data_IF_113455759380
#
_entry.id   IF_113455759380
#
_cell.length_a   1.000
_cell.length_b   1.000
_cell.length_c   1.000
_cell.angle_alpha   90.00
_cell.angle_beta   90.00
_cell.angle_gamma   90.00
#
_symmetry.space_group_name_H-M   'P 1'
#
loop_
_entity.id
_entity.type
_entity.pdbx_description
1 polymer ?
#
# COMPACT_ATOMS: atom_id res chain seq x y z
N UNK A 1 -7.61 -7.17 1.52
CA UNK A 1 -6.46 -6.67 2.67
C UNK A 1 -6.81 -5.09 3.10
N UNK A 2 -7.10 -4.53 4.44
CA UNK A 2 -8.19 -3.35 4.29
C UNK A 2 -7.38 -2.16 5.63
N UNK A 3 -6.73 -1.02 4.16
CA UNK A 3 -6.07 -0.10 5.04
C UNK A 3 -6.38 0.84 5.21
N UNK A 4 -6.28 1.61 6.66
CA UNK A 4 -6.78 2.32 7.06
C UNK A 4 -6.61 3.87 6.18
N UNK A 5 -5.76 3.88 5.48
CA UNK A 5 -5.43 4.61 4.61
C UNK A 5 -6.05 4.01 3.09
N UNK A 6 -6.88 4.79 2.58
CA UNK A 6 -7.42 4.00 1.35
C UNK A 6 -7.27 5.02 0.44
N UNK A 7 -6.53 6.30 0.15
CA UNK A 7 -5.95 6.97 -0.94
C UNK A 7 -5.19 7.15 -0.11
N UNK A 8 -4.00 8.17 -0.80
CA UNK A 8 -2.94 9.45 -0.32
C UNK A 8 -2.73 10.13 -1.84
N UNK A 9 -2.19 11.55 -2.05
CA UNK A 9 -2.60 12.12 -2.87
C UNK A 9 -1.37 13.28 -3.00
N UNK A 10 -0.96 13.72 -4.06
CA UNK A 10 0.31 14.06 -4.27
C UNK A 10 -0.21 16.05 -5.09
N UNK A 11 0.64 16.84 -5.21
CA UNK A 11 0.49 18.07 -5.29
C UNK A 11 1.61 18.20 -6.35
N UNK A 12 1.41 18.57 -7.70
CA UNK A 12 2.59 18.88 -8.99
C UNK A 12 2.88 20.10 -8.24
N UNK A 13 4.10 20.57 -7.74
CA UNK A 13 4.84 21.97 -7.87
C UNK A 13 5.30 22.28 -9.03
N UNK A 14 5.88 21.43 -9.92
CA UNK A 14 6.03 21.95 -11.55
C UNK A 14 5.59 21.19 -11.95
N UNK A 15 5.33 21.74 -13.92
CA UNK A 15 4.99 20.43 -14.61
C UNK A 15 5.89 19.75 -14.96
N UNK A 16 5.45 18.54 -15.11
CA UNK A 16 6.29 17.69 -15.39
C UNK A 16 5.51 15.85 -16.24
N UNK A 17 6.27 15.22 -16.55
CA UNK A 17 5.91 14.13 -17.69
C UNK A 17 5.92 13.14 -17.27
N UNK A 18 5.15 11.75 -16.74
CA UNK A 18 5.33 10.69 -16.77
C UNK A 18 5.30 9.81 -17.85
N UNK A 19 7.15 9.37 -18.45
CA UNK A 19 6.93 8.75 -19.60
C UNK A 19 6.16 7.40 -19.50
N UNK A 20 5.54 6.30 -20.45
CA UNK A 20 5.17 5.13 -20.60
C UNK A 20 6.35 4.06 -20.02
N UNK A 21 6.20 3.03 -19.07
CA UNK A 21 7.04 2.09 -19.52
C UNK A 21 6.89 0.92 -20.10
N UNK A 22 5.71 0.81 -20.37
CA UNK A 22 5.46 -0.25 -21.43
C UNK A 22 4.74 0.81 -22.87
N UNK A 23 5.06 0.58 -24.41
CA UNK A 23 4.50 1.38 -25.24
C UNK A 23 2.94 1.03 -25.47
N UNK A 24 2.01 0.23 -24.57
CA UNK A 24 0.79 0.82 -24.78
C UNK A 24 0.31 1.59 -23.95
N UNK A 25 1.10 2.20 -23.54
CA UNK A 25 0.46 3.09 -22.12
C UNK A 25 0.73 4.36 -22.67
N UNK A 26 -0.10 5.15 -22.37
CA UNK A 26 -0.18 6.94 -23.00
C UNK A 26 0.65 7.71 -22.22
N UNK A 27 1.46 8.58 -22.82
CA UNK A 27 2.03 9.59 -21.77
C UNK A 27 1.30 10.27 -21.12
N UNK A 28 2.10 10.52 -19.96
CA UNK A 28 0.79 11.20 -18.75
C UNK A 28 1.80 12.80 -18.21
N UNK A 29 1.19 13.49 -18.99
CA UNK A 29 1.61 15.38 -18.12
C UNK A 29 0.61 15.91 -17.36
N UNK A 30 1.49 16.52 -15.95
CA UNK A 30 0.98 17.27 -15.06
C UNK A 30 1.68 18.72 -15.22
N UNK A 31 0.44 19.25 -15.54
CA UNK A 31 0.87 20.99 -14.77
C UNK A 31 0.99 21.10 -13.40
N UNK A 32 1.72 22.62 -13.20
CA UNK A 32 1.68 22.54 -11.60
C UNK A 32 0.34 22.97 -11.23
N UNK A 33 0.01 22.33 -10.11
CA UNK A 33 -1.10 22.17 -9.27
C UNK A 33 -2.25 21.29 -9.66
N UNK A 34 -1.35 20.36 -10.47
CA UNK A 34 -2.35 18.94 -10.78
C UNK A 34 -2.52 18.08 -9.47
N UNK A 35 -3.62 17.43 -8.85
CA UNK A 35 -3.65 16.35 -7.64
C UNK A 35 -3.78 15.16 -8.27
N UNK A 36 -2.52 14.63 -8.01
CA UNK A 36 -2.54 13.00 -8.73
C UNK A 36 -3.04 12.51 -6.70
N UNK A 37 -3.70 11.11 -7.30
CA UNK A 37 -4.44 10.45 -6.02
C UNK A 37 -3.59 8.76 -6.76
N UNK A 38 -3.12 8.09 -5.30
CA UNK A 38 -2.76 7.15 -5.51
C UNK A 38 -3.60 6.50 -4.81
N UNK A 39 -4.59 5.77 -5.12
CA UNK A 39 -5.76 4.69 -4.96
C UNK A 39 -5.03 3.47 -4.06
N UNK A 40 -4.58 3.62 -3.21
CA UNK A 40 -3.84 2.08 -2.13
C UNK A 40 -4.61 1.62 -2.05
N UNK A 41 -6.20 1.46 -1.75
CA UNK A 41 -6.81 0.27 -1.64
C UNK A 41 -7.08 -0.39 -2.81
N UNK A 42 -7.66 0.64 -3.79
CA UNK A 42 -7.31 -0.41 -4.60
C UNK A 42 -6.00 -1.09 -5.52
N UNK A 43 -5.59 -0.55 -5.43
CA UNK A 43 -3.79 -1.65 -5.17
C UNK A 43 -3.79 -2.74 -4.48
N UNK A 44 -4.16 -2.44 -3.43
CA UNK A 44 -4.04 -3.43 -1.86
C UNK A 44 -5.59 -4.54 -2.72
N UNK A 45 -6.34 -4.31 -3.63
CA UNK A 45 -7.52 -5.75 -3.80
C UNK A 45 -6.88 -5.60 -5.20
N UNK A 46 -6.18 -5.17 -6.30
CA UNK A 46 -5.65 -5.77 -7.44
C UNK A 46 -5.17 -6.88 -7.28
N UNK A 47 -6.02 -7.93 -8.12
CA UNK A 47 -5.38 -9.37 -8.07
C UNK A 47 -3.93 -9.16 -9.20
N UNK A 48 -3.74 -8.07 -10.26
CA UNK A 48 -2.41 -8.23 -10.66
C UNK A 48 -1.21 -8.52 -9.45
N UNK A 49 -1.08 -7.84 -8.58
CA UNK A 49 -0.11 -7.84 -7.49
C UNK A 49 -0.57 -8.66 -6.32
N UNK A 50 -1.33 -8.91 -5.62
CA UNK A 50 -2.51 -9.48 -5.20
C UNK A 50 -3.07 -11.12 -4.95
N UNK A 51 -2.65 -12.29 -5.39
CA UNK A 51 -4.02 -13.08 -5.90
C UNK A 51 -4.62 -13.60 -4.77
N UNK A 52 -5.76 -13.32 -5.23
CA UNK A 52 -6.85 -13.63 -3.72
C UNK A 52 -6.97 -12.45 -2.60
N UNK A 53 -7.29 -11.58 -3.23
CA UNK A 53 -6.72 -10.14 -1.82
C UNK A 53 -7.77 -9.60 -0.62
N UNK A 54 -9.09 -10.26 -1.20
CA UNK A 54 -10.42 -10.64 -0.19
C UNK A 54 -9.66 -11.82 0.82
N UNK A 55 -9.03 -12.61 0.62
CA UNK A 55 -8.14 -13.39 1.57
C UNK A 55 -7.64 -12.96 2.22
N UNK A 56 -7.51 -13.13 3.93
CA UNK A 56 -6.45 -13.19 4.67
C UNK A 56 -5.80 -14.08 4.34
N UNK A 57 -4.15 -13.70 4.51
CA UNK A 57 -3.25 -14.38 4.53
C UNK A 57 -1.81 -13.96 5.27
N UNK A 58 -1.36 -14.32 5.76
CA UNK A 58 -0.46 -13.84 6.74
C UNK A 58 0.85 -14.13 6.11
N UNK A 59 0.87 -15.07 5.43
CA UNK A 59 2.68 -15.75 4.73
C UNK A 59 2.32 -15.10 2.89
N UNK A 60 1.76 -13.72 2.74
CA UNK A 60 2.08 -13.32 1.77
C UNK A 60 3.16 -12.12 1.84
N UNK A 61 3.61 -12.31 3.25
CA UNK A 61 4.43 -11.07 4.02
C UNK A 61 5.38 -11.90 4.47
N UNK A 62 5.84 -13.10 4.08
CA UNK A 62 6.39 -13.86 5.21
C UNK A 62 8.13 -13.58 4.17
N UNK A 63 9.41 -14.00 4.63
CA UNK A 63 10.47 -13.49 4.25
C UNK A 63 10.54 -14.40 3.17
N UNK A 64 10.70 -15.35 2.98
CA UNK A 64 10.13 -16.23 1.80
C UNK A 64 9.37 -15.66 0.18
N UNK A 65 8.34 -14.84 0.65
CA UNK A 65 7.96 -14.13 -0.64
C UNK A 65 7.95 -12.68 -0.66
N UNK A 66 8.96 -12.38 0.83
CA UNK A 66 9.61 -10.89 0.30
C UNK A 66 10.34 -10.36 -1.14
N UNK A 67 10.27 -11.50 -1.61
CA UNK A 67 10.68 -11.31 -3.10
C UNK A 67 9.58 -11.10 -4.41
N UNK A 68 8.80 -11.53 -4.06
CA UNK A 68 7.57 -11.76 -4.75
C UNK A 68 6.63 -11.07 -5.16
N UNK A 69 7.15 -9.74 -4.02
CA UNK A 69 5.79 -8.66 -3.69
C UNK A 69 6.25 -7.17 -4.61
N UNK A 70 5.49 -6.81 -5.65
CA UNK A 70 5.78 -5.78 -6.53
C UNK A 70 6.00 -4.51 -5.65
N UNK A 71 7.69 -4.08 -5.76
CA UNK A 71 7.44 -2.74 -5.57
C UNK A 71 6.72 -1.45 -5.74
N UNK A 72 6.41 -1.10 -4.28
CA UNK A 72 5.01 0.17 -4.38
C UNK A 72 3.96 -0.07 -4.52
N UNK A 73 3.49 -1.64 -4.22
CA UNK A 73 2.13 -2.16 -4.40
C UNK A 73 1.76 -2.19 -3.13
N UNK A 74 2.77 -2.40 -2.04
CA UNK A 74 2.34 -2.52 -0.58
C UNK A 74 2.38 -1.04 0.12
N UNK A 75 1.70 -0.10 0.04
CA UNK A 75 1.30 1.33 0.43
C UNK A 75 0.89 1.49 1.69
N UNK A 76 0.72 0.76 2.79
CA UNK A 76 -0.50 1.01 3.61
C UNK A 76 -0.01 2.33 4.85
N UNK A 77 1.10 2.34 4.89
CA UNK A 77 1.86 4.30 5.51
C UNK A 77 2.15 4.91 4.34
N UNK A 78 1.96 4.91 3.05
CA UNK A 78 2.74 5.43 2.36
C UNK A 78 4.02 5.21 1.84
N UNK A 79 4.85 6.41 1.37
CA UNK A 79 6.41 5.93 1.07
C UNK A 79 6.86 7.33 0.69
N UNK A 80 8.33 7.54 0.49
CA UNK A 80 8.99 8.25 0.35
C UNK A 80 9.29 9.11 1.57
N UNK A 81 9.74 10.31 1.47
CA UNK A 81 9.96 11.49 2.46
C UNK A 81 9.14 12.14 3.05
N UNK A 82 7.60 11.76 2.63
CA UNK A 82 6.71 11.93 3.68
C UNK A 82 5.58 10.49 3.78
N UNK A 83 6.16 9.34 3.79
CA UNK A 83 5.73 8.11 4.39
C UNK A 83 5.57 8.31 5.86
N UNK A 84 4.54 7.72 6.87
CA UNK A 84 4.21 7.87 7.85
C UNK A 84 5.28 7.42 9.26
N UNK A 85 5.69 8.62 9.85
CA UNK A 85 6.28 8.88 10.93
C UNK A 85 6.58 7.53 12.18
N UNK A 86 5.38 7.00 11.93
CA UNK A 86 5.03 5.62 12.83
C UNK A 86 5.75 4.64 12.64
N UNK A 87 6.41 4.18 11.34
CA UNK A 87 6.79 3.09 10.43
C UNK A 87 8.33 2.83 10.50
N UNK A 88 8.85 4.11 11.96
CA UNK A 88 10.15 3.88 11.89
C UNK A 88 10.65 2.45 12.63
N UNK A 89 11.46 1.64 12.21
CA UNK A 89 11.97 0.51 12.33
C UNK A 89 12.42 0.29 14.01
N UNK A 90 12.73 1.61 14.67
CA UNK A 90 13.44 1.49 15.90
C UNK A 90 12.50 1.28 17.31
N UNK A 91 11.14 1.31 16.87
CA UNK A 91 10.12 0.67 18.21
C UNK A 91 9.96 -0.75 17.76
N UNK A 92 10.53 -1.95 19.09
CA UNK A 92 9.95 -3.52 18.69
C UNK A 92 8.30 -2.84 18.89
N UNK A 93 7.64 -3.22 17.47
CA UNK A 93 6.14 -3.42 17.57
C UNK A 93 5.57 -4.92 18.43
N UNK A 94 5.45 -4.89 19.82
CA UNK A 94 4.81 -5.74 20.68
C UNK A 94 4.84 -7.29 20.16
N UNK A 95 5.94 -8.22 19.72
CA UNK A 95 5.51 -9.30 20.54
C UNK A 95 4.80 -9.67 21.97
N UNK A 96 3.30 -9.44 21.85
CA UNK A 96 2.87 -10.22 23.37
C UNK A 96 1.34 -10.52 22.78
N UNK A 97 0.92 -11.42 22.27
CA UNK A 97 -0.53 -11.95 22.07
C UNK A 97 -0.39 -13.58 22.35
N UNK A 98 0.49 -13.51 23.31
CA UNK A 98 0.53 -15.18 23.82
C UNK A 98 -0.23 -15.63 24.54
N UNK A 99 -1.45 -14.79 25.54
CA UNK A 99 -2.01 -14.84 26.40
C UNK A 99 -3.08 -14.81 26.21
N UNK A 100 -3.92 -14.22 25.30
CA UNK A 100 -5.57 -14.13 25.09
C UNK A 100 -5.93 -14.87 23.75
N UNK A 101 -7.48 -15.73 24.01
CA UNK A 101 -8.01 -16.52 22.69
C UNK A 101 -8.90 -15.77 22.65
N UNK A 102 -9.19 -15.21 21.21
CA UNK A 102 -9.93 -13.95 21.03
C UNK A 102 -11.00 -15.24 20.29
N UNK A 103 -12.02 -14.54 20.41
CA UNK A 103 -13.41 -15.23 19.37
C UNK A 103 -14.34 -13.77 18.91
N UNK A 104 -14.89 -14.09 17.85
CA UNK A 104 -15.91 -12.70 17.20
C UNK A 104 -17.03 -12.63 18.38
N UNK A 105 -17.29 -11.40 18.99
CA UNK A 105 -18.05 -11.13 19.51
C UNK A 105 -19.48 -10.80 18.64
N UNK A 106 -20.53 -12.07 18.20
CA UNK A 106 -21.42 -11.79 17.77
C UNK A 106 -22.82 -10.92 18.35
N UNK A 107 -23.21 -9.93 17.64
CA UNK A 107 -23.98 -9.09 17.77
C UNK A 107 -24.75 -9.86 17.17
N UNK A 108 -26.22 -10.37 18.24
CA UNK A 108 -27.49 -11.29 17.76
C UNK A 108 -28.29 -9.68 17.79
#
# INVERSE_FOLDING_TARGET
>A
MWPPLTFTDRRAVKPFTIEPEESDQGTVCFDSGTICVIPVHAIHMDQRYYPNPKKFDPDRFSAVNKQTLTPFAYLPFGAGPKGCIGIIPTVPALRNVSFFRYSICSVG
#
